data_IF_723726716091
#
_entry.id   IF_723726716091
#
_cell.length_a   1.000
_cell.length_b   1.000
_cell.length_c   1.000
_cell.angle_alpha   90.00
_cell.angle_beta   90.00
_cell.angle_gamma   90.00
#
_symmetry.space_group_name_H-M   'P 1'
#
loop_
_entity.id
_entity.type
_entity.pdbx_description
1 polymer ?
#
# COMPACT_ATOMS: atom_id res chain seq x y z
N UNK A 1 -42.23 15.84 21.85
CA UNK A 1 -41.18 15.64 21.36
C UNK A 1 -40.90 14.57 19.97
N UNK A 2 -41.27 15.10 19.00
CA UNK A 2 -41.36 14.13 18.23
C UNK A 2 -39.86 13.23 17.95
N UNK A 3 -39.99 12.43 18.03
CA UNK A 3 -38.42 11.96 17.23
C UNK A 3 -38.09 12.10 15.76
N UNK A 4 -37.23 12.84 15.44
CA UNK A 4 -36.78 12.85 13.81
C UNK A 4 -36.33 11.60 13.23
N UNK A 5 -37.02 11.41 12.21
CA UNK A 5 -37.04 10.49 11.16
C UNK A 5 -35.38 9.86 10.70
N UNK A 6 -35.47 9.00 11.06
CA UNK A 6 -34.03 8.68 10.66
C UNK A 6 -34.07 8.57 8.90
N UNK A 7 -32.76 9.38 8.80
CA UNK A 7 -32.59 9.81 7.17
C UNK A 7 -32.54 8.22 6.78
N UNK A 8 -32.87 8.27 5.20
CA UNK A 8 -32.39 6.94 4.99
C UNK A 8 -31.52 6.54 4.47
N UNK A 9 -30.83 5.24 4.76
CA UNK A 9 -29.60 4.84 4.61
C UNK A 9 -28.73 5.46 2.74
N UNK A 10 -28.11 5.90 2.67
CA UNK A 10 -27.67 6.46 1.91
C UNK A 10 -26.77 5.37 1.12
N UNK A 11 -27.13 4.96 -0.05
CA UNK A 11 -26.30 4.01 -0.93
C UNK A 11 -25.16 4.41 -1.27
N UNK A 12 -24.51 5.34 -1.19
CA UNK A 12 -22.94 5.80 -1.68
C UNK A 12 -22.01 5.35 -0.16
N UNK A 13 -22.77 4.31 0.64
CA UNK A 13 -21.59 4.15 2.21
C UNK A 13 -20.38 3.27 1.21
N UNK A 14 -19.38 4.18 1.32
CA UNK A 14 -18.21 3.86 1.23
C UNK A 14 -17.85 2.52 1.75
N UNK A 15 -17.57 1.24 0.83
CA UNK A 15 -17.42 0.04 1.44
C UNK A 15 -15.71 -0.32 1.04
N UNK A 16 -14.83 -0.19 1.86
CA UNK A 16 -13.84 -0.80 1.83
C UNK A 16 -13.32 -1.93 2.56
N UNK A 17 -12.65 -2.59 1.60
CA UNK A 17 -12.28 -4.07 2.44
C UNK A 17 -11.53 -3.78 3.83
N UNK A 18 -11.83 -4.75 4.51
CA UNK A 18 -10.80 -4.90 5.88
C UNK A 18 -10.22 -5.84 5.66
N UNK A 19 -9.14 -6.76 5.92
CA UNK A 19 -8.43 -7.23 6.37
C UNK A 19 -8.43 -8.13 7.83
N UNK A 20 -9.59 -8.91 8.10
CA UNK A 20 -9.72 -9.58 8.98
C UNK A 20 -8.97 -9.99 9.98
N UNK A 21 -8.08 -11.28 9.03
CA UNK A 21 -7.39 -12.43 9.47
C UNK A 21 -5.98 -12.68 9.15
N UNK A 22 -4.86 -12.87 9.60
CA UNK A 22 -3.80 -13.91 8.33
C UNK A 22 -3.33 -14.88 9.03
N UNK A 23 -3.95 -15.85 8.79
CA UNK A 23 -3.39 -17.30 9.93
C UNK A 23 -2.10 -18.18 8.36
N UNK A 24 -0.88 -17.99 9.14
CA UNK A 24 0.17 -18.61 8.83
C UNK A 24 0.40 -20.29 8.89
N UNK A 25 0.77 -20.95 8.31
CA UNK A 25 0.21 -22.38 8.18
C UNK A 25 2.03 -22.45 8.49
N UNK A 26 2.67 -23.53 9.33
CA UNK A 26 3.74 -24.09 9.56
C UNK A 26 4.35 -24.34 8.78
N UNK A 27 5.86 -24.17 8.52
CA UNK A 27 6.71 -24.55 6.96
C UNK A 27 6.39 -26.12 6.82
N UNK A 28 5.79 -26.55 5.99
CA UNK A 28 6.12 -27.91 5.10
C UNK A 28 6.90 -27.96 4.72
N UNK A 29 7.49 -29.60 4.04
CA UNK A 29 8.18 -30.18 3.84
C UNK A 29 8.56 -29.34 1.91
N UNK A 30 9.93 -28.68 2.04
CA UNK A 30 10.07 -27.68 0.78
C UNK A 30 10.25 -26.25 1.12
N UNK A 31 9.35 -25.82 2.48
CA UNK A 31 9.72 -24.42 2.63
C UNK A 31 10.43 -24.42 3.76
N UNK A 32 11.90 -23.41 3.94
CA UNK A 32 12.53 -23.28 4.70
C UNK A 32 12.49 -22.01 5.77
N UNK A 33 11.48 -21.53 4.88
CA UNK A 33 10.70 -19.74 5.63
C UNK A 33 9.94 -19.11 5.02
N UNK A 34 9.38 -18.21 5.72
CA UNK A 34 8.57 -17.71 4.99
C UNK A 34 8.07 -16.43 6.17
N UNK A 35 7.80 -14.93 5.45
CA UNK A 35 6.80 -13.82 6.50
C UNK A 35 5.78 -13.54 5.07
N UNK A 36 4.75 -12.79 5.72
CA UNK A 36 3.96 -12.17 5.32
C UNK A 36 3.66 -11.01 5.98
N UNK A 37 4.50 -9.61 5.35
CA UNK A 37 4.68 -8.59 5.97
C UNK A 37 3.95 -7.66 5.96
N UNK A 38 2.86 -7.80 4.36
CA UNK A 38 1.83 -7.09 4.67
C UNK A 38 0.69 -7.63 3.26
N UNK A 39 -0.48 -7.87 3.66
CA UNK A 39 -1.30 -6.65 4.71
C UNK A 39 -1.33 -7.28 6.05
N UNK A 40 -1.67 -6.44 7.12
CA UNK A 40 -1.65 -6.99 8.33
C UNK A 40 -3.62 -7.46 9.12
N UNK A 41 -3.79 -7.98 9.61
CA UNK A 41 -5.26 -7.70 10.17
C UNK A 41 -5.29 -6.29 11.04
N UNK A 42 -6.55 -5.86 9.89
CA UNK A 42 -7.56 -4.55 11.04
C UNK A 42 -6.62 -3.48 9.46
N UNK A 43 -6.12 -3.93 8.47
CA UNK A 43 -6.11 -2.90 7.55
C UNK A 43 -7.17 -2.94 6.62
N UNK A 44 -7.43 -1.58 6.20
CA UNK A 44 -8.73 -0.89 5.67
C UNK A 44 -8.10 -0.54 4.04
N UNK A 45 -7.35 -1.62 3.13
CA UNK A 45 -7.43 -1.20 1.81
C UNK A 45 -8.49 -1.18 0.66
N UNK A 46 -8.33 -0.58 -0.29
CA UNK A 46 -9.02 -0.09 -1.03
C UNK A 46 -10.00 -1.28 -1.51
N UNK A 47 -11.20 -1.06 -2.15
CA UNK A 47 -12.51 -1.85 -2.52
C UNK A 47 -12.07 -2.64 -3.63
N UNK A 48 -11.00 -2.14 -4.50
CA UNK A 48 -10.47 -2.32 -5.62
C UNK A 48 -9.28 -3.75 -5.21
N UNK A 49 -8.55 -3.57 -4.35
CA UNK A 49 -7.53 -4.60 -3.75
C UNK A 49 -6.42 -3.99 -3.10
N UNK A 50 -5.52 -4.77 -2.45
CA UNK A 50 -4.20 -4.80 -1.50
C UNK A 50 -3.03 -4.92 -2.14
N UNK A 51 -2.13 -4.65 -1.46
CA UNK A 51 -0.58 -4.89 -1.91
C UNK A 51 -0.56 -6.37 -0.73
N UNK A 52 0.32 -7.24 -1.39
CA UNK A 52 0.69 -8.30 -0.44
C UNK A 52 2.49 -8.70 -0.67
N UNK A 53 2.84 -8.15 0.55
CA UNK A 53 4.32 -7.73 0.66
C UNK A 53 4.96 -9.21 1.65
N UNK A 54 6.04 -9.64 1.46
CA UNK A 54 6.57 -10.79 2.38
C UNK A 54 8.20 -11.31 1.30
N UNK A 55 8.54 -12.33 2.09
CA UNK A 55 9.52 -13.43 1.37
C UNK A 55 8.73 -14.57 1.90
N UNK A 56 9.63 -15.48 0.86
CA UNK A 56 9.51 -16.88 1.05
C UNK A 56 10.88 -17.97 0.23
N UNK A 57 11.18 -18.36 1.26
CA UNK A 57 12.47 -19.67 0.92
C UNK A 57 12.44 -20.95 0.71
N UNK A 58 12.82 -21.18 -0.33
CA UNK A 58 12.53 -22.91 -0.44
C UNK A 58 13.62 -23.37 0.04
N UNK A 59 13.33 -24.46 0.55
CA UNK A 59 14.65 -25.85 1.27
C UNK A 59 15.44 -26.05 0.39
N UNK A 60 15.23 -26.21 -0.79
CA UNK A 60 15.95 -27.31 -2.02
C UNK A 60 16.20 -26.35 -3.33
N UNK A 61 15.28 -25.01 -3.46
CA UNK A 61 15.60 -23.85 -4.71
C UNK A 61 14.75 -22.56 -3.92
N UNK A 62 15.31 -21.88 -5.11
CA UNK A 62 14.10 -20.46 -4.98
C UNK A 62 12.86 -20.68 -5.52
N UNK A 63 12.01 -20.20 -4.85
CA UNK A 63 10.80 -20.18 -4.94
C UNK A 63 10.54 -19.36 -6.15
N UNK A 64 9.42 -19.86 -7.17
CA UNK A 64 9.35 -19.20 -8.70
C UNK A 64 8.57 -17.73 -8.45
N UNK A 65 7.22 -17.93 -7.69
CA UNK A 65 6.11 -17.23 -7.73
C UNK A 65 5.16 -17.76 -6.42
N UNK A 66 4.33 -16.43 -5.59
CA UNK A 66 3.64 -16.77 -4.82
C UNK A 66 2.10 -16.60 -5.61
N UNK A 67 1.10 -17.31 -5.37
CA UNK A 67 0.22 -17.34 -5.60
C UNK A 67 -1.33 -17.02 -4.50
N UNK A 68 -2.12 -15.76 -5.10
CA UNK A 68 -3.67 -15.71 -3.75
C UNK A 68 -4.33 -16.31 -5.05
N UNK A 69 -4.91 -16.87 -4.22
CA UNK A 69 -6.49 -18.00 -4.77
C UNK A 69 -7.56 -17.75 -4.05
N UNK A 70 -8.87 -17.63 -4.53
CA UNK A 70 -9.99 -17.23 -3.84
C UNK A 70 -11.00 -18.79 -4.71
N UNK A 71 -11.16 -19.78 -3.70
CA UNK A 71 -12.17 -21.00 -4.06
C UNK A 71 -10.81 -21.62 -5.11
N UNK A 72 -10.96 -21.93 -6.18
CA UNK A 72 -9.83 -22.38 -7.06
C UNK A 72 -9.48 -21.65 -8.07
N UNK A 73 -9.64 -20.60 -8.19
CA UNK A 73 -9.15 -18.84 -9.09
C UNK A 73 -7.95 -18.72 -8.64
N UNK A 74 -7.12 -18.66 -9.55
CA UNK A 74 -6.17 -17.48 -8.96
C UNK A 74 -6.16 -16.07 -9.45
N UNK A 75 -6.29 -15.24 -8.25
CA UNK A 75 -6.39 -14.06 -8.07
C UNK A 75 -5.43 -12.96 -8.95
N UNK A 76 -4.14 -13.60 -8.31
CA UNK A 76 -2.57 -13.01 -8.84
C UNK A 76 -1.39 -14.10 -8.84
N UNK A 77 -0.83 -13.69 -9.18
CA UNK A 77 0.61 -14.62 -9.17
C UNK A 77 1.56 -13.45 -8.94
N UNK A 78 2.45 -13.55 -7.98
CA UNK A 78 3.33 -12.63 -7.45
C UNK A 78 5.02 -13.26 -7.36
N UNK A 79 6.14 -12.61 -8.90
CA UNK A 79 7.00 -13.08 -8.61
C UNK A 79 7.63 -12.95 -7.34
N UNK A 80 8.39 -13.96 -6.55
CA UNK A 80 9.51 -14.16 -6.34
C UNK A 80 10.96 -13.89 -6.64
N UNK A 81 11.73 -12.73 -6.82
CA UNK A 81 12.78 -11.98 -7.29
C UNK A 81 12.99 -10.76 -6.10
N UNK A 82 12.94 -10.41 -5.45
CA UNK A 82 12.56 -9.23 -4.41
C UNK A 82 13.49 -9.16 -3.78
N UNK A 83 14.42 -8.31 -3.50
CA UNK A 83 15.79 -8.26 -2.76
C UNK A 83 15.46 -7.99 -1.12
N UNK A 84 15.94 -9.08 -0.49
CA UNK A 84 15.70 -9.11 0.97
C UNK A 84 17.25 -9.41 1.35
N UNK A 85 17.87 -8.42 1.43
CA UNK A 85 19.20 -8.36 2.35
C UNK A 85 19.32 -9.14 3.67
N UNK A 86 18.06 -8.72 4.83
CA UNK A 86 17.83 -9.12 5.83
C UNK A 86 17.90 -10.71 6.04
N UNK A 87 16.96 -11.24 4.58
CA UNK A 87 16.16 -12.87 4.31
C UNK A 87 17.89 -13.22 4.07
N UNK A 88 18.84 -12.79 3.17
CA UNK A 88 20.53 -12.80 3.09
C UNK A 88 20.99 -13.27 4.20
N UNK A 89 20.84 -12.31 5.61
CA UNK A 89 21.88 -12.29 6.59
C UNK A 89 20.92 -12.85 7.67
N UNK A 90 20.16 -13.48 7.57
CA UNK A 90 19.33 -14.91 8.18
C UNK A 90 19.74 -16.09 7.96
N UNK A 91 19.59 -16.23 6.35
CA UNK A 91 19.95 -17.50 5.92
C UNK A 91 20.87 -17.45 4.96
N UNK A 92 22.10 -17.52 5.59
CA UNK A 92 23.69 -17.28 5.01
C UNK A 92 23.96 -18.43 3.93
N UNK A 93 23.82 -19.70 4.05
CA UNK A 93 23.93 -20.75 3.60
C UNK A 93 23.54 -20.97 2.35
N UNK A 94 22.12 -20.02 2.46
CA UNK A 94 21.04 -20.34 1.25
C UNK A 94 21.30 -19.18 -0.19
N UNK A 95 21.29 -19.41 -1.24
CA UNK A 95 22.45 -18.51 -2.35
C UNK A 95 21.16 -17.76 -2.80
N UNK A 96 19.78 -18.11 -2.81
CA UNK A 96 18.77 -17.95 -3.33
C UNK A 96 18.09 -16.89 -2.21
N UNK A 97 18.42 -16.43 -0.87
CA UNK A 97 18.07 -16.14 -0.14
C UNK A 97 17.63 -14.07 -0.45
N UNK A 98 18.96 -13.82 -0.93
CA UNK A 98 18.95 -12.61 -1.44
C UNK A 98 17.86 -11.82 -2.52
N UNK A 99 16.93 -12.79 -2.76
CA UNK A 99 16.09 -12.06 -4.06
C UNK A 99 14.77 -12.82 -3.54
N UNK A 100 14.77 -13.36 -2.41
CA UNK A 100 13.29 -14.22 -1.87
C UNK A 100 12.44 -13.35 -1.62
N UNK A 101 12.00 -12.23 -1.93
CA UNK A 101 11.09 -11.28 -1.61
C UNK A 101 10.14 -11.18 -2.87
N UNK A 102 9.01 -11.00 -2.65
CA UNK A 102 7.84 -11.04 -3.70
C UNK A 102 6.94 -9.55 -3.45
N UNK A 103 6.17 -8.92 -3.90
CA UNK A 103 5.14 -7.94 -3.82
C UNK A 103 4.07 -7.83 -4.92
N UNK A 104 3.03 -7.84 -4.75
CA UNK A 104 2.23 -7.58 -5.73
C UNK A 104 0.75 -7.16 -5.18
N UNK A 105 0.16 -6.74 -6.23
CA UNK A 105 -1.15 -6.23 -5.92
C UNK A 105 -2.51 -7.47 -6.41
N UNK A 106 -2.80 -7.75 -5.35
CA UNK A 106 -4.08 -8.79 -5.12
C UNK A 106 -5.51 -7.89 -5.11
N UNK A 107 -6.25 -8.37 -6.45
CA UNK A 107 -7.66 -7.77 -7.04
C UNK A 107 -9.10 -8.56 -6.29
N UNK A 108 -9.54 -7.68 -5.20
CA UNK A 108 -10.40 -7.70 -4.66
C UNK A 108 -12.00 -7.21 -5.43
N UNK A 109 -11.96 -6.81 -6.40
CA UNK A 109 -13.30 -6.88 -7.88
C UNK A 109 -13.75 -8.64 -7.69
N UNK A 110 -15.19 -8.58 -7.44
CA UNK A 110 -15.47 -10.09 -7.79
C UNK A 110 -15.60 -10.17 -6.64
N UNK A 111 -15.11 -10.39 -5.40
CA UNK A 111 -14.79 -10.91 -4.23
C UNK A 111 -16.16 -10.94 -3.52
N UNK A 112 -16.94 -11.47 -2.91
CA UNK A 112 -18.20 -11.65 -2.12
C UNK A 112 -18.00 -10.69 -0.69
N UNK A 113 -18.90 -9.84 0.11
CA UNK A 113 -19.20 -9.09 1.49
C UNK A 113 -17.83 -9.98 2.12
N UNK A 114 -17.77 -11.04 2.39
CA UNK A 114 -16.65 -11.80 3.42
C UNK A 114 -15.99 -12.72 2.70
N UNK A 115 -14.83 -12.70 2.54
CA UNK A 115 -14.03 -13.93 1.54
C UNK A 115 -12.54 -14.52 2.28
N UNK A 116 -12.32 -15.44 1.99
CA UNK A 116 -11.01 -15.83 2.45
C UNK A 116 -9.92 -16.26 0.85
N UNK A 117 -9.14 -16.09 1.35
CA UNK A 117 -7.63 -16.20 -0.04
C UNK A 117 -7.04 -17.00 0.79
N UNK A 118 -6.52 -17.87 -0.25
CA UNK A 118 -5.26 -18.78 0.00
C UNK A 118 -4.03 -18.24 -0.48
N UNK A 119 -2.60 -18.27 -0.06
CA UNK A 119 -1.51 -17.74 -0.43
C UNK A 119 -0.72 -18.88 -0.76
N UNK A 120 -0.12 -19.74 -1.47
CA UNK A 120 0.75 -20.60 -1.96
C UNK A 120 1.55 -20.25 -2.48
N UNK A 121 3.06 -21.02 -2.32
CA UNK A 121 4.42 -21.02 -2.85
C UNK A 121 4.19 -21.85 -4.32
N UNK A 122 5.19 -21.34 -5.23
CA UNK A 122 5.13 -22.82 -6.17
C UNK A 122 6.97 -22.98 -6.00
N UNK A 123 7.12 -23.99 -5.73
CA UNK A 123 8.46 -24.53 -5.54
C UNK A 123 8.50 -24.99 -7.41
N UNK A 124 9.80 -25.06 -7.07
CA UNK A 124 10.76 -25.49 -8.39
C UNK A 124 10.48 -27.53 -9.15
N UNK A 125 10.06 -27.74 -8.22
CA UNK A 125 9.62 -29.09 -8.48
C UNK A 125 8.34 -29.12 -8.73
N UNK A 126 7.34 -27.94 -9.05
CA UNK A 126 6.51 -28.35 -9.84
C UNK A 126 4.90 -27.84 -8.67
N UNK A 127 5.48 -28.26 -6.63
CA UNK A 127 4.47 -28.07 -6.22
C UNK A 127 4.11 -26.96 -5.26
N UNK A 128 3.09 -27.01 -5.02
CA UNK A 128 2.14 -25.61 -4.55
C UNK A 128 1.84 -25.59 -2.80
N UNK A 129 2.85 -25.39 -2.43
CA UNK A 129 2.74 -25.06 -0.85
C UNK A 129 2.19 -24.27 -0.32
N UNK A 130 1.47 -24.64 0.94
CA UNK A 130 0.47 -23.33 1.17
C UNK A 130 1.29 -22.41 2.40
N UNK A 131 1.24 -21.21 2.09
CA UNK A 131 1.74 -20.32 3.24
C UNK A 131 0.93 -19.90 4.11
N UNK A 132 -0.17 -19.38 3.73
CA UNK A 132 -1.25 -18.28 4.79
C UNK A 132 -2.55 -18.41 4.26
N UNK A 133 -3.21 -18.13 5.08
CA UNK A 133 -5.14 -18.00 4.66
C UNK A 133 -5.49 -16.18 5.49
N UNK A 134 -5.92 -15.41 4.10
CA UNK A 134 -6.09 -13.98 4.72
C UNK A 134 -7.24 -14.26 4.25
N UNK A 135 -7.92 -13.85 5.57
CA UNK A 135 -9.49 -13.77 5.84
C UNK A 135 -9.64 -11.92 5.47
N UNK A 136 -10.78 -11.68 4.75
CA UNK A 136 -11.05 -10.33 4.50
C UNK A 136 -12.61 -10.17 4.28
N UNK A 137 -13.25 -8.93 4.23
CA UNK A 137 -14.32 -8.46 4.26
C UNK A 137 -14.88 -7.13 3.62
N UNK A 138 -16.36 -6.91 3.53
CA UNK A 138 -16.69 -5.67 2.88
C UNK A 138 -16.98 -4.89 4.23
N UNK A 139 -16.55 -3.55 4.39
CA UNK A 139 -16.62 -3.34 5.78
C UNK A 139 -17.75 -1.78 5.68
N UNK A 140 -18.48 -1.05 6.15
CA UNK A 140 -18.75 0.08 6.15
C UNK A 140 -17.83 0.77 6.44
N UNK A 141 -17.51 1.72 5.44
CA UNK A 141 -16.28 2.67 6.63
C UNK A 141 -16.81 3.45 7.23
N UNK A 142 -17.37 3.46 8.51
CA UNK A 142 -17.51 4.50 9.79
C UNK A 142 -16.71 5.38 10.05
N UNK A 143 -15.57 5.38 10.39
CA UNK A 143 -14.58 6.11 10.45
C UNK A 143 -14.33 7.86 9.54
N UNK A 144 -15.46 7.61 8.04
CA UNK A 144 -15.93 9.05 7.77
C UNK A 144 -17.59 9.96 8.11
N UNK A 145 -17.90 8.65 9.38
CA UNK A 145 -19.33 9.55 10.22
C UNK A 145 -18.56 10.66 11.10
N UNK A 146 -18.39 11.92 10.20
CA UNK A 146 -18.36 12.92 11.79
C UNK A 146 -17.62 14.04 11.08
N UNK A 147 -16.09 13.37 10.44
CA UNK A 147 -14.67 14.21 9.61
C UNK A 147 -15.78 14.97 8.16
N UNK A 148 -16.28 15.60 7.84
CA UNK A 148 -16.85 16.29 6.85
C UNK A 148 -15.81 16.96 6.14
N UNK A 149 -16.07 17.26 4.57
CA UNK A 149 -15.02 18.02 3.87
C UNK A 149 -14.75 19.42 4.65
N UNK A 150 -13.04 19.02 4.90
CA UNK A 150 -12.81 20.43 5.51
C UNK A 150 -13.21 21.67 4.24
N UNK A 151 -14.08 22.65 4.92
CA UNK A 151 -14.09 23.48 3.98
C UNK A 151 -12.28 24.25 4.25
N UNK A 152 -12.36 25.15 2.80
CA UNK A 152 -11.39 26.08 2.13
C UNK A 152 -10.23 25.32 1.68
N UNK A 153 -9.83 23.96 2.09
CA UNK A 153 -8.15 23.64 2.02
C UNK A 153 -7.99 23.09 0.61
N UNK A 154 -7.48 23.67 -0.19
CA UNK A 154 -7.22 23.54 -2.00
C UNK A 154 -6.51 21.82 -1.83
N UNK A 155 -5.79 21.26 -1.23
CA UNK A 155 -4.59 20.57 -1.30
C UNK A 155 -3.40 21.34 -0.69
N UNK A 156 -2.65 20.37 -0.89
CA UNK A 156 -0.75 20.77 -1.29
C UNK A 156 -0.57 21.47 -2.05
N UNK A 157 0.65 21.94 -2.44
CA UNK A 157 0.79 23.23 -3.19
C UNK A 157 1.69 22.43 -4.08
N UNK A 158 2.38 21.03 -3.88
CA UNK A 158 3.23 20.11 -4.68
C UNK A 158 3.28 18.96 -3.93
N UNK A 159 3.65 17.77 -4.31
CA UNK A 159 3.50 16.63 -4.16
C UNK A 159 4.54 15.93 -5.06
N UNK A 160 6.04 15.15 -4.15
CA UNK A 160 6.97 14.53 -5.05
C UNK A 160 6.36 13.15 -5.28
N UNK A 161 5.87 12.94 -6.08
CA UNK A 161 4.81 11.44 -6.62
C UNK A 161 5.88 10.24 -6.80
N UNK A 162 7.45 10.40 -7.10
CA UNK A 162 8.36 9.36 -7.43
C UNK A 162 9.47 10.03 -7.79
N UNK A 163 10.72 8.78 -8.48
CA UNK A 163 10.42 7.61 -8.21
C UNK A 163 11.03 7.09 -6.67
N UNK A 164 10.09 5.98 -6.41
CA UNK A 164 11.40 5.09 -5.47
C UNK A 164 12.91 4.74 -6.24
N UNK A 165 13.86 5.25 -4.66
CA UNK A 165 15.01 4.97 -5.29
C UNK A 165 15.62 5.83 -6.36
N UNK A 166 14.90 6.87 -6.44
CA UNK A 166 15.34 7.94 -7.30
C UNK A 166 15.93 9.35 -6.68
N UNK A 167 16.21 9.48 -5.51
CA UNK A 167 16.51 10.53 -4.31
C UNK A 167 15.33 11.54 -4.40
N UNK A 168 14.20 11.00 -4.15
CA UNK A 168 12.79 11.68 -3.88
C UNK A 168 13.16 12.37 -1.80
N UNK A 169 13.79 11.28 -0.99
CA UNK A 169 14.36 12.12 0.25
C UNK A 169 15.11 13.45 0.19
N UNK A 170 16.04 13.08 -0.71
CA UNK A 170 16.98 14.46 -0.65
C UNK A 170 16.35 15.96 -1.79
N UNK A 171 15.56 15.29 -2.46
CA UNK A 171 14.49 16.54 -3.35
C UNK A 171 13.60 16.93 -2.27
N UNK A 172 13.01 15.96 -1.39
CA UNK A 172 12.13 16.63 -0.45
C UNK A 172 13.29 17.63 0.71
N UNK A 173 13.88 16.99 0.88
CA UNK A 173 14.84 17.73 2.19
C UNK A 173 15.39 19.16 1.79
N UNK A 174 15.72 19.21 0.37
CA UNK A 174 15.98 20.52 -0.05
C UNK A 174 14.76 21.27 -0.51
N UNK A 175 14.14 21.12 -0.25
CA UNK A 175 12.79 21.85 -0.40
C UNK A 175 12.43 22.39 0.73
N UNK A 176 12.26 21.91 1.82
CA UNK A 176 12.12 22.37 3.47
C UNK A 176 13.09 23.25 4.15
N UNK A 177 14.46 23.53 2.89
CA UNK A 177 15.61 24.09 3.33
C UNK A 177 15.06 25.50 3.07
N UNK A 178 14.14 25.50 2.20
CA UNK A 178 13.69 27.28 1.79
C UNK A 178 12.52 27.89 2.80
N UNK A 179 12.94 29.07 3.51
CA UNK A 179 12.05 29.63 4.31
C UNK A 179 10.63 29.66 4.06
N UNK A 180 10.10 29.71 3.18
CA UNK A 180 8.58 29.66 2.32
C UNK A 180 7.90 28.26 2.37
N UNK A 181 8.82 27.30 2.45
CA UNK A 181 8.05 25.82 2.48
C UNK A 181 8.04 25.31 3.99
N UNK A 182 7.17 24.72 4.30
CA UNK A 182 7.10 23.93 5.37
C UNK A 182 5.90 22.93 5.07
N UNK A 183 6.79 21.66 5.25
CA UNK A 183 6.69 20.56 5.25
C UNK A 183 5.19 19.67 5.32
N UNK A 184 4.81 18.69 5.27
CA UNK A 184 3.78 17.62 6.03
C UNK A 184 4.42 17.71 7.76
N UNK A 185 3.58 16.75 8.71
CA UNK A 185 3.98 16.29 9.53
C UNK A 185 4.64 15.30 9.77
N UNK A 186 4.35 14.35 8.69
CA UNK A 186 5.17 13.45 8.27
C UNK A 186 5.58 12.98 6.97
N UNK A 187 6.73 12.32 6.47
CA UNK A 187 7.33 12.06 5.26
C UNK A 187 6.59 10.79 4.90
N UNK A 188 6.27 10.73 3.83
CA UNK A 188 5.08 9.57 3.09
C UNK A 188 3.58 9.60 3.61
N UNK A 189 2.88 10.60 3.52
CA UNK A 189 2.01 10.70 4.31
C UNK A 189 0.88 9.51 3.50
N UNK A 190 0.82 8.69 2.09
CA UNK A 190 0.57 7.87 1.67
C UNK A 190 -0.87 8.34 1.72
N UNK A 191 -1.69 9.11 1.51
CA UNK A 191 -2.84 9.31 2.01
C UNK A 191 -3.40 8.94 0.05
N UNK A 192 -2.88 9.29 -0.86
CA UNK A 192 -3.46 8.52 -2.11
C UNK A 192 -2.92 7.25 -2.72
N UNK A 193 -2.48 6.19 -1.76
CA UNK A 193 -2.34 5.42 -2.14
C UNK A 193 -2.65 4.51 -0.57
N UNK A 194 -2.01 4.64 0.63
CA UNK A 194 -2.40 3.67 1.77
C UNK A 194 -3.46 4.17 2.39
N UNK A 195 -3.85 5.13 2.55
CA UNK A 195 -4.76 6.04 3.19
C UNK A 195 -5.68 6.96 2.37
N UNK A 196 -5.75 6.36 1.53
CA UNK A 196 -6.95 7.41 0.92
C UNK A 196 -8.34 7.10 1.24
N UNK A 197 -8.98 5.98 1.93
CA UNK A 197 -10.27 5.90 2.58
C UNK A 197 -9.87 6.94 3.67
N UNK A 198 -9.38 7.55 4.46
CA UNK A 198 -9.29 8.28 5.21
C UNK A 198 -9.94 9.61 4.70
N UNK A 199 -10.39 10.48 5.61
CA UNK A 199 -11.51 11.60 4.75
C UNK A 199 -10.51 12.71 4.69
N UNK A 200 -10.99 14.05 3.67
CA UNK A 200 -10.33 14.52 3.38
C UNK A 200 -9.62 15.73 4.74
N UNK A 201 -9.90 15.77 5.77
CA UNK A 201 -9.78 16.61 7.05
C UNK A 201 -8.90 15.55 7.78
N UNK A 202 -8.47 14.30 7.69
CA UNK A 202 -7.63 13.69 7.84
C UNK A 202 -6.24 14.14 7.39
N UNK A 203 -6.25 14.04 5.62
CA UNK A 203 -5.30 14.71 4.99
C UNK A 203 -4.56 15.89 5.07
N UNK A 204 -5.51 17.02 5.63
CA UNK A 204 -5.71 18.36 5.95
C UNK A 204 -4.46 18.54 7.17
N UNK A 205 -4.99 17.82 8.28
CA UNK A 205 -4.21 17.84 9.64
C UNK A 205 -2.77 17.11 9.59
N UNK A 206 -2.47 16.62 7.87
CA UNK A 206 -0.89 16.37 7.77
C UNK A 206 -0.03 17.61 7.20
N UNK A 207 -0.66 18.74 6.99
CA UNK A 207 0.10 19.90 6.79
C UNK A 207 -0.33 20.96 7.99
N UNK A 208 0.47 22.15 7.66
CA UNK A 208 0.24 22.96 9.01
C UNK A 208 -1.17 24.10 8.58
N UNK A 209 -1.38 24.70 9.72
CA UNK A 209 -2.20 25.12 9.57
C UNK A 209 -2.56 26.54 9.01
N UNK A 210 -1.29 27.19 9.31
CA UNK A 210 -1.33 28.51 8.46
C UNK A 210 0.20 28.56 8.09
N UNK A 211 -0.01 29.02 6.70
CA UNK A 211 1.45 29.26 6.16
C UNK A 211 1.71 30.89 5.73
N UNK A 212 3.06 31.21 5.79
CA UNK A 212 3.76 32.40 5.44
C UNK A 212 2.66 33.13 4.30
N UNK A 213 3.36 34.48 3.98
CA UNK A 213 2.59 35.07 2.70
C UNK A 213 3.52 34.74 1.58
N UNK A 214 2.92 33.83 0.49
CA UNK A 214 3.88 33.15 -0.17
C UNK A 214 4.47 31.71 -0.19
N UNK A 215 4.21 31.41 1.35
CA UNK A 215 4.48 30.07 1.78
C UNK A 215 3.89 28.83 0.96
N UNK A 216 4.51 27.63 0.90
CA UNK A 216 3.89 26.60 0.46
C UNK A 216 4.27 25.35 1.49
N UNK A 217 3.05 24.61 1.01
CA UNK A 217 3.36 23.28 1.81
C UNK A 217 3.03 21.91 0.86
N UNK A 218 3.62 20.94 1.10
CA UNK A 218 3.93 19.77 0.05
C UNK A 218 4.12 18.26 0.97
N UNK A 219 3.66 17.34 0.25
CA UNK A 219 4.47 15.86 0.90
C UNK A 219 5.30 14.88 -0.32
N UNK A 220 5.98 13.85 -0.06
CA UNK A 220 6.94 13.26 -0.46
C UNK A 220 6.28 11.81 -0.59
N UNK A 221 5.60 11.36 -1.19
CA UNK A 221 5.13 9.74 -1.49
C UNK A 221 5.65 9.17 -2.43
N UNK A 222 6.87 8.34 -3.22
CA UNK A 222 7.58 8.58 -4.26
C UNK A 222 6.89 7.22 -4.71
N UNK A 223 5.90 6.30 -4.25
CA UNK A 223 5.66 5.34 -4.53
C UNK A 223 4.32 5.91 -5.51
N UNK A 224 3.79 6.89 -5.20
CA UNK A 224 2.09 7.60 -6.01
C UNK A 224 2.01 7.25 -7.20
N UNK A 225 3.63 7.38 -7.87
CA UNK A 225 4.25 7.45 -9.35
C UNK A 225 3.53 5.87 -9.86
N UNK A 226 3.86 4.46 -9.10
CA UNK A 226 3.65 3.40 -9.64
C UNK A 226 2.01 3.10 -8.84
N UNK A 227 1.62 3.58 -8.69
CA UNK A 227 0.18 2.85 -7.91
C UNK A 227 -0.79 3.28 -8.68
N UNK A 228 -1.46 2.21 -9.10
CA UNK A 228 -2.64 2.68 -10.07
C UNK A 228 -3.35 3.29 -10.05
N UNK A 229 -4.19 3.75 -8.63
CA UNK A 229 -5.23 4.93 -8.33
C UNK A 229 -4.76 6.24 -7.91
N UNK A 230 -3.77 6.22 -7.58
CA UNK A 230 -2.63 7.67 -6.71
C UNK A 230 -2.96 8.81 -8.14
N UNK A 231 -2.64 8.64 -9.29
CA UNK A 231 -2.54 9.62 -10.22
C UNK A 231 -4.39 10.07 -10.23
N UNK A 232 -5.58 9.61 -10.42
CA UNK A 232 -7.18 9.89 -10.35
C UNK A 232 -7.55 10.51 -8.93
N UNK A 233 -6.96 9.77 -7.81
CA UNK A 233 -7.20 10.44 -6.49
C UNK A 233 -6.78 11.74 -6.30
N UNK A 234 -4.88 12.06 -6.77
CA UNK A 234 -4.27 13.43 -6.88
C UNK A 234 -5.50 14.18 -7.56
N UNK A 235 -5.64 14.13 -8.91
CA UNK A 235 -6.71 14.60 -9.80
C UNK A 235 -8.08 15.20 -8.56
N UNK A 236 -8.85 14.51 -8.57
CA UNK A 236 -9.70 14.87 -7.78
C UNK A 236 -9.84 15.30 -6.42
N UNK A 237 -8.56 15.15 -5.47
CA UNK A 237 -8.96 16.18 -3.89
C UNK A 237 -7.93 16.80 -4.07
N UNK A 238 -6.80 17.13 -4.91
CA UNK A 238 -5.43 17.97 -5.34
C UNK A 238 -5.47 18.35 -6.64
N UNK A 239 -6.32 18.82 -7.40
CA UNK A 239 -5.72 19.32 -8.33
C UNK A 239 -4.94 20.13 -9.11
N UNK A 240 -4.60 21.08 -7.59
CA UNK A 240 -3.77 21.95 -8.24
C UNK A 240 -2.37 21.99 -7.72
N UNK A 241 -1.92 20.41 -7.28
CA UNK A 241 -0.81 20.54 -6.87
C UNK A 241 0.23 20.30 -8.00
N UNK A 242 0.93 20.82 -7.80
CA UNK A 242 2.21 20.50 -8.76
C UNK A 242 3.00 19.39 -8.60
N UNK A 243 2.81 18.30 -9.48
CA UNK A 243 3.76 16.90 -9.32
C UNK A 243 5.06 17.23 -9.64
N UNK A 244 5.80 16.74 -8.52
CA UNK A 244 7.86 16.34 -9.06
C UNK A 244 7.90 14.66 -8.47
N UNK A 245 8.56 14.73 -10.18
CA UNK A 245 9.05 13.28 -10.40
C UNK A 245 10.45 13.59 -10.42
N UNK A 246 11.23 12.46 -10.09
CA UNK A 246 12.73 12.69 -9.87
C UNK A 246 13.11 11.57 -10.67
N UNK A 247 13.53 11.59 -11.79
CA UNK A 247 13.71 10.48 -12.10
C UNK A 247 15.16 10.03 -11.97
N UNK A 248 15.54 8.45 -12.05
CA UNK A 248 17.07 8.05 -12.43
C UNK A 248 17.13 7.11 -13.51
N UNK A 249 18.07 7.10 -13.63
CA UNK A 249 19.01 5.42 -14.60
C UNK A 249 18.37 4.56 -14.20
N UNK A 250 16.84 3.44 -15.01
CA UNK A 250 16.17 2.82 -14.29
C UNK A 250 17.52 1.67 -14.14
N UNK A 251 18.44 1.16 -14.22
CA UNK A 251 18.84 0.41 -14.33
C UNK A 251 19.23 0.33 -12.65
N UNK A 252 20.49 2.30 -12.68
CA UNK A 252 20.88 2.01 -11.16
C UNK A 252 19.94 2.00 -10.37
N UNK A 253 18.20 2.18 -10.67
CA UNK A 253 17.64 2.94 -9.36
C UNK A 253 16.85 0.88 -9.69
N UNK A 254 16.94 0.26 -9.87
CA UNK A 254 16.26 -1.07 -9.74
C UNK A 254 18.02 -1.92 -8.86
N UNK A 255 18.99 -1.12 -8.93
CA UNK A 255 19.98 -1.94 -8.05
C UNK A 255 19.87 -1.53 -6.53
N UNK A 256 19.46 -0.28 -6.46
CA UNK A 256 19.11 0.92 -5.17
C UNK A 256 18.84 0.83 -4.19
#
# INVERSE_FOLDING_TARGET
MTPRPQAPANPDRAVTVEIASIDRFPTHEGILGFAIDGPAPGDRPDADGFEIDGWVLGRNGPVADVEVVFGDEIRCRVPVARKRSDVAVAFPDQPWAAEAGFRGWVPTAGLPSSFSLTIRAHLPTGDRVLLARLGGGRVADLSLEGEGDAPEWPGPDFIVIGAQRAGSTSIYRYLEQHTLVIPAAVKEVKYFSYFHHRPRGWYRRQFPDSLPPGGQTGEATPYYLFHPHAARRIRERAPHARLIAVLRNPVDRAYS
#
